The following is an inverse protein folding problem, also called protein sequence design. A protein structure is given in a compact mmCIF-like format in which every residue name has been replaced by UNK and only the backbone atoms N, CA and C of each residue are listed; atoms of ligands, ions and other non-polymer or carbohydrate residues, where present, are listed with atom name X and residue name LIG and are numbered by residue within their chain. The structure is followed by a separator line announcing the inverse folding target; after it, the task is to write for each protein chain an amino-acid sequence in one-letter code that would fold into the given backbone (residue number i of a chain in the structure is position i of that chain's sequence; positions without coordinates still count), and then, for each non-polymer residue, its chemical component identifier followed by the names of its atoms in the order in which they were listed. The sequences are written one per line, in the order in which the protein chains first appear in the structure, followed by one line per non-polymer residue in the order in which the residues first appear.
data_IF_905915778962
#
_entry.id   IF_905915778962
#
_cell.length_a   1.000
_cell.length_b   1.000
_cell.length_c   1.000
_cell.angle_alpha   90.00
_cell.angle_beta   90.00
_cell.angle_gamma   90.00
#
_symmetry.space_group_name_H-M   'P 1'
#
loop_
_entity.id
_entity.type
_entity.pdbx_description
1 polymer ?
#
# COMPACT_ATOMS: atom_id res chain seq x y z
N UNK A 1 15.36 -18.03 -54.54
CA UNK A 1 16.96 -17.97 -54.51
C UNK A 1 17.25 -18.26 -55.85
N UNK A 2 17.59 -16.67 -56.43
CA UNK A 2 17.87 -16.35 -57.77
C UNK A 2 18.33 -14.89 -58.02
N UNK A 3 19.47 -14.02 -57.94
CA UNK A 3 20.14 -13.52 -58.63
C UNK A 3 21.22 -13.02 -58.42
N UNK A 4 22.37 -13.01 -59.24
CA UNK A 4 23.94 -13.30 -59.39
C UNK A 4 24.41 -12.05 -59.93
N UNK A 5 25.28 -11.70 -59.85
CA UNK A 5 25.99 -10.78 -61.01
C UNK A 5 26.04 -9.18 -60.28
N UNK A 6 27.41 -8.95 -59.78
CA UNK A 6 28.62 -8.73 -60.65
C UNK A 6 28.68 -7.10 -60.96
N UNK A 7 30.04 -6.52 -59.84
CA UNK A 7 29.87 -5.27 -60.32
C UNK A 7 30.42 -4.77 -61.82
N UNK A 8 30.59 -3.62 -62.24
CA UNK A 8 31.99 -3.14 -63.39
C UNK A 8 32.54 -2.32 -62.44
N UNK A 9 34.08 -1.87 -62.17
CA UNK A 9 34.60 -0.84 -62.26
C UNK A 9 34.63 -0.04 -63.48
N UNK A 10 34.79 1.07 -63.44
CA UNK A 10 35.70 1.51 -64.26
C UNK A 10 36.53 3.29 -63.63
N UNK A 11 37.73 3.36 -63.46
CA UNK A 11 38.40 4.42 -63.05
C UNK A 11 38.33 4.97 -64.23
N UNK A 12 38.15 6.64 -63.66
CA UNK A 12 38.63 7.70 -64.43
C UNK A 12 39.80 8.85 -63.33
N UNK A 13 40.87 9.15 -63.21
CA UNK A 13 41.58 10.06 -62.38
C UNK A 13 41.02 11.47 -63.19
N UNK A 14 41.03 12.48 -62.98
CA UNK A 14 41.99 14.01 -63.13
C UNK A 14 42.26 14.34 -61.52
N UNK A 15 43.34 14.70 -61.58
CA UNK A 15 44.08 15.61 -60.82
C UNK A 15 43.96 16.91 -60.46
N UNK A 16 43.50 17.62 -59.50
CA UNK A 16 43.15 19.27 -59.59
C UNK A 16 43.73 19.57 -58.12
N UNK A 17 45.40 20.10 -57.91
CA UNK A 17 45.54 20.47 -56.44
C UNK A 17 45.57 21.71 -56.28
N UNK A 18 44.62 22.35 -55.13
CA UNK A 18 44.28 23.34 -54.57
C UNK A 18 44.74 22.91 -52.91
N UNK A 19 45.86 23.21 -52.37
CA UNK A 19 46.66 23.48 -51.62
C UNK A 19 45.70 24.99 -50.61
N UNK A 20 44.54 24.47 -50.24
CA UNK A 20 44.32 25.70 -49.28
C UNK A 20 44.72 25.57 -47.84
N UNK A 21 45.39 26.71 -47.80
CA UNK A 21 45.94 27.70 -46.40
C UNK A 21 44.98 27.36 -45.36
N UNK A 22 45.36 26.91 -44.22
CA UNK A 22 45.04 26.95 -42.95
C UNK A 22 44.01 28.36 -42.70
N UNK A 23 43.01 28.14 -42.12
CA UNK A 23 42.48 29.17 -41.28
C UNK A 23 42.00 28.17 -39.95
N UNK A 24 42.21 28.47 -38.78
CA UNK A 24 41.63 27.72 -37.59
C UNK A 24 40.68 29.00 -37.52
N UNK A 25 39.52 28.58 -37.63
CA UNK A 25 38.33 28.64 -37.49
C UNK A 25 37.69 28.98 -36.22
N UNK A 26 38.28 30.06 -35.23
CA UNK A 26 37.68 30.09 -33.65
C UNK A 26 35.82 29.76 -33.46
N UNK A 27 35.87 28.97 -34.09
CA UNK A 27 34.10 28.52 -33.70
C UNK A 27 34.07 27.08 -33.33
N UNK A 28 35.00 26.27 -32.78
CA UNK A 28 35.21 25.24 -32.37
C UNK A 28 34.65 25.10 -30.92
N UNK A 29 35.52 25.99 -30.21
CA UNK A 29 34.81 25.79 -28.80
C UNK A 29 33.54 26.55 -28.49
N UNK A 30 32.89 27.31 -29.33
CA UNK A 30 31.48 27.83 -29.07
C UNK A 30 30.35 26.23 -29.26
N UNK A 31 30.95 25.61 -30.25
CA UNK A 31 29.50 24.27 -30.99
C UNK A 31 30.02 23.03 -30.04
N UNK A 32 31.88 23.22 -29.43
CA UNK A 32 31.55 21.82 -28.54
C UNK A 32 30.76 22.30 -27.14
N UNK A 33 30.96 23.39 -26.62
CA UNK A 33 30.11 24.13 -25.63
C UNK A 33 28.93 23.82 -25.31
N UNK A 34 28.50 24.40 -26.67
CA UNK A 34 26.78 23.97 -26.80
C UNK A 34 26.01 22.77 -27.23
N UNK A 35 26.90 21.71 -27.68
CA UNK A 35 26.91 20.47 -27.85
C UNK A 35 27.15 19.79 -26.22
N UNK A 36 28.22 20.55 -25.58
CA UNK A 36 28.56 19.71 -24.33
C UNK A 36 27.02 20.18 -22.98
N UNK A 37 26.56 21.70 -23.27
CA UNK A 37 25.02 22.02 -22.40
C UNK A 37 24.25 21.29 -22.55
N UNK A 38 23.81 21.01 -24.13
CA UNK A 38 22.77 19.97 -24.49
C UNK A 38 22.77 18.35 -23.50
N UNK A 39 23.85 18.01 -23.65
CA UNK A 39 24.20 16.80 -23.33
C UNK A 39 24.22 16.84 -21.61
N UNK A 40 24.54 17.95 -21.07
CA UNK A 40 24.10 17.57 -19.49
C UNK A 40 22.85 18.19 -19.34
N UNK A 41 22.27 18.94 -19.90
CA UNK A 41 20.78 19.31 -19.89
C UNK A 41 19.94 17.89 -19.56
N UNK A 42 20.15 17.12 -21.01
CA UNK A 42 19.42 15.68 -21.28
C UNK A 42 19.90 14.82 -20.06
N UNK A 43 21.03 14.60 -19.52
CA UNK A 43 21.20 13.91 -18.66
C UNK A 43 20.83 14.44 -17.42
N UNK A 44 20.13 15.51 -16.88
CA UNK A 44 19.05 15.93 -15.82
C UNK A 44 17.72 15.20 -16.28
N UNK A 45 17.63 16.22 -17.44
CA UNK A 45 15.90 15.41 -17.85
C UNK A 45 15.78 14.00 -17.84
N UNK A 46 16.84 13.36 -18.00
CA UNK A 46 16.77 11.60 -17.82
C UNK A 46 16.67 10.98 -16.34
N UNK A 47 17.18 11.84 -15.70
CA UNK A 47 16.94 11.70 -14.14
C UNK A 47 15.83 12.01 -13.88
N UNK A 48 15.24 13.31 -14.10
CA UNK A 48 13.83 13.86 -13.59
C UNK A 48 12.51 12.81 -14.05
N UNK A 49 12.78 12.22 -15.23
CA UNK A 49 12.24 11.37 -15.99
C UNK A 49 12.10 10.01 -15.36
N UNK A 50 13.11 9.52 -14.68
CA UNK A 50 13.20 8.50 -14.04
C UNK A 50 12.46 8.38 -12.62
N UNK A 51 12.71 9.87 -11.93
CA UNK A 51 12.22 10.07 -11.02
C UNK A 51 10.47 10.18 -10.87
N UNK A 52 10.65 10.68 -11.92
CA UNK A 52 8.40 10.82 -11.82
C UNK A 52 8.07 9.82 -12.82
N UNK A 53 9.03 8.26 -13.57
CA UNK A 53 8.37 7.21 -13.38
C UNK A 53 7.72 6.63 -12.08
N UNK A 54 8.93 6.29 -11.01
CA UNK A 54 8.80 5.63 -9.62
C UNK A 54 8.15 6.48 -8.76
N UNK A 55 7.50 8.05 -9.02
CA UNK A 55 6.58 8.45 -8.57
C UNK A 55 5.52 8.06 -8.57
N UNK A 56 4.96 8.14 -10.07
CA UNK A 56 3.73 7.40 -10.71
C UNK A 56 3.57 6.65 -10.48
N UNK A 57 4.65 5.77 -10.33
CA UNK A 57 4.15 4.05 -9.97
C UNK A 57 3.76 3.98 -8.52
N UNK A 58 4.56 4.51 -7.50
CA UNK A 58 3.96 4.47 -6.42
C UNK A 58 2.56 5.62 -5.65
N UNK A 59 2.04 6.09 -6.70
CA UNK A 59 0.98 6.82 -6.88
C UNK A 59 -0.08 5.93 -7.13
N UNK A 60 0.46 5.36 -8.76
CA UNK A 60 -0.75 3.84 -9.30
C UNK A 60 -0.94 2.93 -8.33
N UNK A 61 0.25 2.23 -7.33
CA UNK A 61 -0.20 1.23 -6.21
C UNK A 61 -0.60 1.92 -5.11
N UNK A 62 -0.82 3.10 -4.74
CA UNK A 62 -1.10 3.91 -3.68
C UNK A 62 -3.00 3.84 -4.32
N UNK A 63 -3.05 4.45 -5.16
CA UNK A 63 -4.69 4.34 -6.03
C UNK A 63 -5.28 2.62 -5.89
N UNK A 64 -4.71 1.95 -6.69
CA UNK A 64 -4.80 0.19 -6.13
C UNK A 64 -5.02 -0.27 -4.67
N UNK A 65 -4.47 0.08 -3.86
CA UNK A 65 -4.63 0.03 -2.45
C UNK A 65 -5.40 0.67 -1.78
N UNK A 66 -6.04 1.83 -2.09
CA UNK A 66 -7.48 2.93 -1.67
C UNK A 66 -8.56 2.13 -2.25
N UNK A 67 -8.65 1.69 -3.51
CA UNK A 67 -9.65 1.38 -4.28
C UNK A 67 -9.96 0.07 -3.84
N UNK A 68 -8.87 -0.87 -3.59
CA UNK A 68 -9.00 -2.15 -2.68
C UNK A 68 -10.26 -2.43 -1.09
N UNK A 69 -9.29 -1.36 -0.71
CA UNK A 69 -9.93 -1.08 0.45
C UNK A 69 -11.38 -0.09 0.76
N UNK A 70 -11.63 0.36 -0.51
CA UNK A 70 -12.78 0.91 -0.71
C UNK A 70 -14.05 -0.18 -1.07
N UNK A 71 -13.56 -0.96 -2.16
CA UNK A 71 -14.57 -2.27 -2.39
C UNK A 71 -14.68 -3.24 -1.57
N UNK A 72 -13.76 -3.50 -0.36
CA UNK A 72 -13.92 -4.25 0.71
C UNK A 72 -14.70 -3.60 1.44
N UNK A 73 -14.35 -2.49 2.08
CA UNK A 73 -15.50 -1.56 2.80
C UNK A 73 -17.30 -1.49 2.15
N UNK A 74 -16.82 -1.90 1.62
CA UNK A 74 -18.37 -1.64 0.99
C UNK A 74 -19.18 -2.51 0.90
N UNK A 75 -18.32 -3.75 0.97
CA UNK A 75 -19.21 -5.80 1.39
C UNK A 75 -19.67 -5.97 2.73
N UNK A 76 -18.85 -4.79 3.43
CA UNK A 76 -19.28 -4.91 4.99
C UNK A 76 -19.51 -3.83 5.48
N UNK A 77 -21.11 -3.11 5.19
CA UNK A 77 -21.75 -1.73 5.42
C UNK A 77 -21.94 -1.72 6.81
N UNK A 78 -21.94 -0.30 7.34
CA UNK A 78 -22.14 -0.33 8.45
C UNK A 78 -23.80 -0.93 8.59
N UNK A 79 -24.13 -1.50 9.70
CA UNK A 79 -25.70 -1.76 9.90
C UNK A 79 -26.24 -1.36 11.49
N UNK A 80 -26.79 -0.80 11.41
CA UNK A 80 -27.76 -0.51 12.95
C UNK A 80 -28.58 -1.80 13.57
N UNK A 81 -27.99 -2.22 14.57
CA UNK A 81 -28.88 -3.53 15.36
C UNK A 81 -29.92 -2.88 16.62
N UNK A 82 -30.88 -3.08 16.98
CA UNK A 82 -31.84 -2.67 17.87
C UNK A 82 -31.23 -3.34 19.26
N UNK A 83 -30.63 -4.55 19.49
CA UNK A 83 -29.88 -4.91 20.50
C UNK A 83 -28.98 -4.95 20.56
N UNK A 84 -28.01 -4.41 21.72
CA UNK A 84 -26.71 -4.15 21.96
C UNK A 84 -25.79 -5.02 21.61
N UNK A 85 -26.43 -6.08 21.89
CA UNK A 85 -25.78 -7.82 21.46
C UNK A 85 -25.44 -7.48 20.59
N UNK A 86 -26.45 -7.65 20.07
CA UNK A 86 -26.17 -8.00 18.42
C UNK A 86 -25.59 -7.04 17.44
N UNK A 87 -25.47 -5.59 17.63
CA UNK A 87 -24.46 -4.73 17.22
C UNK A 87 -23.11 -5.04 17.73
N UNK A 88 -22.87 -5.21 18.93
CA UNK A 88 -21.42 -5.79 18.94
C UNK A 88 -20.90 -7.26 18.31
N UNK A 89 -21.83 -7.94 18.42
CA UNK A 89 -21.28 -9.11 16.94
C UNK A 89 -21.16 -8.75 15.66
N UNK A 90 -22.41 -8.14 15.49
CA UNK A 90 -21.97 -7.68 14.13
C UNK A 90 -20.94 -6.55 13.75
N UNK A 91 -20.52 -6.10 14.86
CA UNK A 91 -19.32 -4.57 14.59
C UNK A 91 -18.28 -5.85 14.81
N UNK A 92 -18.15 -6.67 15.59
CA UNK A 92 -16.87 -7.41 15.90
C UNK A 92 -16.64 -8.63 14.73
N UNK A 93 -17.27 -9.25 14.02
CA UNK A 93 -17.73 -9.94 12.95
C UNK A 93 -17.21 -9.34 11.48
N UNK A 94 -17.60 -8.01 11.44
CA UNK A 94 -17.75 -7.11 10.37
C UNK A 94 -15.94 -6.55 10.11
N UNK A 95 -15.05 -6.50 11.46
CA UNK A 95 -13.70 -6.23 11.69
C UNK A 95 -12.82 -7.07 11.46
N UNK A 96 -13.26 -8.29 11.73
CA UNK A 96 -12.88 -9.60 11.61
C UNK A 96 -12.65 -10.11 10.10
N UNK A 97 -13.80 -9.72 9.37
CA UNK A 97 -13.88 -9.83 8.24
C UNK A 97 -12.95 -9.16 6.74
N UNK A 98 -13.43 -7.83 7.71
CA UNK A 98 -12.94 -6.69 6.56
C UNK A 98 -11.15 -6.98 7.03
N UNK A 99 -10.67 -7.24 7.72
CA UNK A 99 -9.07 -7.78 7.97
C UNK A 99 -8.77 -9.01 7.13
N UNK A 100 -9.38 -9.59 7.22
CA UNK A 100 -9.55 -10.96 6.27
C UNK A 100 -9.65 -10.75 4.56
N UNK A 101 -10.28 -9.90 4.65
CA UNK A 101 -10.40 -9.62 2.94
C UNK A 101 -9.40 -9.04 2.52
N UNK A 102 -8.50 -8.00 3.46
CA UNK A 102 -7.38 -7.25 3.64
C UNK A 102 -6.41 -8.18 2.81
N UNK A 103 -5.99 -9.11 3.56
CA UNK A 103 -4.61 -10.09 3.71
C UNK A 103 -5.09 -10.95 2.19
N UNK A 104 -6.54 -11.54 1.77
CA UNK A 104 -6.95 -11.72 0.35
C UNK A 104 -6.50 -10.95 -0.95
N UNK A 105 -6.52 -9.47 -1.18
CA UNK A 105 -6.73 -9.10 -2.04
C UNK A 105 -5.53 -8.14 -1.94
N UNK A 106 -4.38 -7.89 -0.79
CA UNK A 106 -3.21 -7.51 -0.73
C UNK A 106 -2.26 -8.48 -1.90
N UNK A 107 -0.89 -7.96 -2.59
CA UNK A 107 0.17 -7.98 -3.26
C UNK A 107 1.13 -8.48 -2.32
N UNK A 108 1.02 -7.74 -1.07
CA UNK A 108 2.38 -7.99 -0.11
C UNK A 108 1.75 -9.36 0.54
N UNK A 109 3.17 -10.08 0.80
CA UNK A 109 2.73 -11.16 1.67
C UNK A 109 3.40 -10.77 3.00
N UNK A 110 4.08 -9.83 3.51
CA UNK A 110 4.43 -9.10 4.97
C UNK A 110 2.91 -8.54 5.06
N UNK A 111 1.92 -7.53 4.06
CA UNK A 111 0.83 -7.12 4.61
C UNK A 111 0.15 -8.16 4.91
N UNK A 112 -0.47 -9.47 3.94
CA UNK A 112 -1.15 -10.12 4.02
C UNK A 112 -1.02 -10.83 5.45
N UNK A 113 0.06 -11.01 6.13
CA UNK A 113 0.62 -11.80 7.48
C UNK A 113 0.21 -10.66 8.66
N UNK A 114 0.18 -9.25 8.54
CA UNK A 114 -0.23 -8.68 9.35
C UNK A 114 -1.74 -8.27 9.51
N UNK A 115 -2.26 -8.35 8.43
CA UNK A 115 -4.16 -8.58 8.43
C UNK A 115 -4.28 -9.85 9.06
N UNK A 116 -3.79 -10.65 8.87
CA UNK A 116 -4.14 -12.32 9.37
C UNK A 116 -4.16 -12.38 10.81
N UNK A 117 -2.99 -11.41 11.60
CA UNK A 117 -2.44 -11.74 13.18
C UNK A 117 -3.24 -10.72 13.32
N UNK A 118 -3.92 -9.54 12.73
CA UNK A 118 -4.79 -8.52 13.70
C UNK A 118 -6.08 -9.42 13.97
N UNK A 119 -6.28 -10.10 12.70
CA UNK A 119 -8.17 -10.44 12.82
C UNK A 119 -7.39 -12.00 13.77
N UNK A 120 -6.94 -12.38 13.66
CA UNK A 120 -6.41 -13.33 15.01
C UNK A 120 -6.64 -12.55 16.38
N UNK A 121 -6.16 -11.78 16.59
CA UNK A 121 -6.13 -10.81 17.35
C UNK A 121 -7.63 -10.46 17.99
N UNK A 122 -8.23 -10.04 17.40
CA UNK A 122 -9.56 -9.55 17.44
C UNK A 122 -10.74 -10.89 17.57
N UNK A 123 -9.84 -11.68 16.74
CA UNK A 123 -10.68 -13.51 17.35
C UNK A 123 -10.73 -13.79 18.65
N UNK A 124 -9.44 -13.54 19.36
CA UNK A 124 -8.98 -13.95 20.76
C UNK A 124 -9.74 -12.89 21.93
N UNK A 125 -9.41 -12.05 21.20
CA UNK A 125 -10.54 -11.02 22.28
C UNK A 125 -11.89 -11.32 21.99
N UNK A 126 -12.55 -11.47 21.17
CA UNK A 126 -14.13 -11.65 21.25
C UNK A 126 -13.95 -13.13 21.84
N UNK A 127 -13.57 -13.78 21.80
CA UNK A 127 -13.30 -15.28 22.97
C UNK A 127 -13.25 -14.59 24.21
N UNK A 128 -12.54 -14.00 24.48
CA UNK A 128 -12.88 -13.70 26.09
C UNK A 128 -14.18 -13.37 26.35
N UNK A 129 -14.87 -12.20 25.78
CA UNK A 129 -15.68 -11.28 25.70
C UNK A 129 -16.88 -12.63 26.01
N UNK A 130 -16.57 -13.81 25.06
CA UNK A 130 -18.14 -14.77 25.67
C UNK A 130 -17.73 -15.71 26.30
N UNK A 131 -16.70 -15.87 26.78
CA UNK A 131 -16.54 -16.74 27.85
C UNK A 131 -17.25 -15.88 29.07
N UNK A 132 -16.38 -14.86 29.49
CA UNK A 132 -17.45 -14.03 30.36
C UNK A 132 -18.55 -13.84 30.50
N UNK A 133 -19.18 -13.55 29.04
CA UNK A 133 -20.69 -13.19 29.17
C UNK A 133 -21.52 -14.72 29.26
N UNK A 134 -20.82 -16.40 29.05
CA UNK A 134 -21.09 -17.17 29.85
C UNK A 134 -21.07 -17.43 31.29
N UNK A 135 -20.05 -16.84 31.60
CA UNK A 135 -20.11 -17.12 33.43
C UNK A 135 -20.58 -16.28 34.19
N UNK A 136 -20.50 -14.81 33.49
CA UNK A 136 -21.17 -13.87 34.41
C UNK A 136 -22.09 -12.91 33.93
N UNK A 137 -22.60 -13.28 32.64
CA UNK A 137 -23.35 -12.99 31.56
C UNK A 137 -23.11 -11.42 30.71
N UNK A 138 -24.01 -11.07 29.89
CA UNK A 138 -24.09 -9.84 28.66
C UNK A 138 -23.41 -8.21 29.76
N UNK A 139 -24.44 -8.26 30.70
CA UNK A 139 -24.20 -7.46 31.38
C UNK A 139 -22.74 -7.02 31.95
N UNK A 140 -22.41 -7.73 32.33
CA UNK A 140 -20.62 -8.09 32.76
C UNK A 140 -19.52 -8.02 31.42
N UNK A 141 -19.93 -8.70 30.42
CA UNK A 141 -19.16 -8.85 29.65
C UNK A 141 -19.20 -7.80 28.42
N UNK A 142 -20.02 -6.86 28.41
CA UNK A 142 -20.39 -5.47 27.71
C UNK A 142 -19.53 -4.81 28.46
N UNK A 143 -19.62 -4.50 29.77
CA UNK A 143 -18.08 -3.28 30.13
C UNK A 143 -16.67 -3.91 30.14
N UNK A 144 -16.49 -4.89 29.75
CA UNK A 144 -15.15 -5.36 29.24
C UNK A 144 -14.57 -4.34 28.33
N UNK A 145 -13.40 -3.48 28.51
CA UNK A 145 -12.66 -2.42 27.60
C UNK A 145 -12.53 -3.05 26.60
N UNK A 146 -13.11 -2.78 24.84
CA UNK A 146 -12.77 -3.19 23.25
C UNK A 146 -11.41 -3.14 22.89
N UNK A 147 -10.26 -2.84 23.51
CA UNK A 147 -8.76 -1.98 23.55
C UNK A 147 -7.61 -3.17 23.69
N UNK A 148 -7.13 -3.36 23.14
CA UNK A 148 -5.53 -3.44 23.02
C UNK A 148 -4.61 -3.82 23.26
N UNK A 149 -5.16 -4.38 24.88
CA UNK A 149 -3.91 -5.57 25.90
C UNK A 149 -3.69 -6.79 25.04
N UNK A 150 -2.55 -6.87 24.64
CA UNK A 150 -2.12 -8.16 24.49
C UNK A 150 -1.99 -9.28 25.36
N UNK A 151 -2.04 -9.07 26.99
CA UNK A 151 -1.51 -9.63 27.84
C UNK A 151 -2.78 -10.14 28.91
N UNK A 152 -2.73 -11.31 28.75
CA UNK A 152 -3.95 -12.10 29.45
C UNK A 152 -3.92 -12.00 31.13
N UNK A 153 -3.03 -11.27 31.60
CA UNK A 153 -2.95 -11.35 33.10
C UNK A 153 -3.78 -10.24 33.16
N UNK A 154 -3.65 -8.86 32.83
CA UNK A 154 -4.96 -7.84 32.33
C UNK A 154 -6.54 -8.12 32.16
N UNK A 155 -6.54 -9.16 32.03
CA UNK A 155 -7.96 -9.59 32.05
C UNK A 155 -8.83 -9.89 32.61
N UNK A 156 -7.86 -10.48 33.74
CA UNK A 156 -8.10 -10.93 35.53
C UNK A 156 -8.93 -9.79 35.96
N UNK A 157 -8.32 -8.41 36.13
CA UNK A 157 -8.39 -7.39 36.22
C UNK A 157 -9.29 -6.60 35.85
N UNK A 158 -9.72 -6.48 34.50
CA UNK A 158 -10.35 -6.21 33.19
C UNK A 158 -11.62 -6.56 33.87
N UNK A 159 -11.96 -8.17 34.04
CA UNK A 159 -13.04 -8.74 34.69
C UNK A 159 -13.61 -8.10 36.19
N UNK A 160 -12.58 -8.38 36.95
CA UNK A 160 -13.16 -7.91 38.06
C UNK A 160 -13.67 -6.28 37.65
N UNK A 161 -13.13 -5.29 37.04
CA UNK A 161 -13.43 -4.11 37.12
C UNK A 161 -14.81 -4.06 36.56
N UNK A 162 -15.05 -4.54 35.47
CA UNK A 162 -16.61 -5.07 34.91
C UNK A 162 -17.64 -5.94 35.24
N UNK A 163 -17.38 -6.96 36.36
CA UNK A 163 -18.20 -6.83 37.33
C UNK A 163 -18.71 -5.84 38.78
N UNK A 164 -17.62 -4.75 38.79
CA UNK A 164 -18.36 -3.80 39.46
C UNK A 164 -19.03 -2.72 38.95
N UNK A 165 -18.62 -2.68 37.51
CA UNK A 165 -19.37 -1.34 36.89
C UNK A 165 -21.05 -1.95 36.80
N UNK A 166 -20.94 -3.49 36.29
CA UNK A 166 -22.34 -3.78 36.11
C UNK A 166 -22.85 -4.06 37.35
N UNK A 167 -22.71 -4.40 38.19
CA UNK A 167 -23.17 -4.31 39.74
C UNK A 167 -23.66 -2.64 40.17
N UNK A 168 -23.18 -2.02 39.72
CA UNK A 168 -23.11 -0.30 39.55
C UNK A 168 -24.13 0.36 39.06
N UNK A 169 -24.76 -0.32 37.88
CA UNK A 169 -25.72 -0.31 36.65
C UNK A 169 -26.35 -0.83 36.92
N UNK A 170 -26.77 -1.90 37.67
CA UNK A 170 -28.19 -2.93 38.83
C UNK A 170 -28.68 -1.82 39.58
N UNK A 171 -27.44 -1.20 40.37
CA UNK A 171 -28.20 -0.58 41.78
C UNK A 171 -29.04 0.80 41.64
N UNK A 172 -28.63 1.25 40.65
CA UNK A 172 -28.92 3.02 39.86
C UNK A 172 -30.17 2.44 38.85
N UNK A 173 -30.65 1.04 38.64
CA UNK A 173 -31.79 1.23 37.82
C UNK A 173 -33.24 0.73 39.02
N UNK A 174 -32.77 0.48 40.26
CA UNK A 174 -33.90 0.25 41.11
C UNK A 174 -34.25 1.73 41.57
#
# INVERSE_FOLDING_TARGET
CENSASEPSCESDNDENAKIRSNPTRNGAKRLKTKESDTNELKVLLKEIKYLRNDIKNVEEKVETTNIKTTIRDTWPDRKFEKLRDQHEYDTLRSIGYELDLALNTTSGTEALQYIENARTMSKERMIVLNVASEYGWDVAAELPQSKNKNMIEYSEAIEKAKQAASLKKSNKR
#
